data_IF_815078937715
#
_entry.id   IF_815078937715
#
_cell.length_a   1.000
_cell.length_b   1.000
_cell.length_c   1.000
_cell.angle_alpha   90.00
_cell.angle_beta   90.00
_cell.angle_gamma   90.00
#
_symmetry.space_group_name_H-M   'P 1'
#
loop_
_entity.id
_entity.type
_entity.pdbx_description
1 polymer ?
#
# COMPACT_ATOMS: atom_id res chain seq x y z
N UNK A 1 1.23 19.66 15.46
CA UNK A 1 2.33 18.54 15.53
C UNK A 1 2.64 17.85 17.35
N UNK A 2 2.13 16.69 17.96
CA UNK A 2 2.27 16.13 19.13
C UNK A 2 3.25 15.25 19.48
N UNK A 3 4.18 15.42 20.05
CA UNK A 3 5.41 14.83 20.09
C UNK A 3 4.47 13.84 21.45
N UNK A 4 4.68 12.36 21.43
CA UNK A 4 3.94 11.46 22.56
C UNK A 4 4.86 11.11 23.49
N UNK A 5 5.52 12.00 24.19
CA UNK A 5 6.53 11.77 25.06
C UNK A 5 5.75 12.44 26.28
N UNK A 6 6.70 12.11 27.79
CA UNK A 6 6.10 12.59 28.86
C UNK A 6 6.19 14.16 28.96
N UNK A 7 5.60 14.68 28.89
CA UNK A 7 5.19 16.27 28.60
C UNK A 7 3.96 17.39 29.45
N UNK A 8 3.83 18.33 29.76
CA UNK A 8 3.13 18.98 29.78
C UNK A 8 1.97 19.10 28.75
N UNK A 9 0.65 18.31 28.88
CA UNK A 9 -0.32 18.89 27.73
C UNK A 9 -1.14 20.22 28.02
N UNK A 10 -0.79 20.99 26.76
CA UNK A 10 -1.48 22.64 26.63
C UNK A 10 -2.88 22.29 26.57
N UNK A 11 -3.74 22.75 27.24
CA UNK A 11 -5.45 22.63 26.71
C UNK A 11 -5.64 23.87 25.86
N UNK A 12 -5.79 23.47 24.39
CA UNK A 12 -6.57 24.26 23.47
C UNK A 12 -7.17 24.71 23.77
N UNK A 13 -8.64 25.70 23.66
CA UNK A 13 -9.79 25.76 23.25
C UNK A 13 -10.40 25.65 21.81
N UNK A 14 -10.75 24.88 21.78
CA UNK A 14 -11.23 24.34 20.07
C UNK A 14 -12.53 24.49 20.15
N UNK A 15 -12.98 25.61 19.15
CA UNK A 15 -14.58 25.74 18.81
C UNK A 15 -14.89 24.89 18.41
N UNK A 16 -16.31 24.40 18.15
CA UNK A 16 -17.23 23.54 17.95
C UNK A 16 -17.22 23.85 16.38
N UNK A 17 -16.98 24.43 15.32
CA UNK A 17 -16.89 24.78 14.56
C UNK A 17 -15.51 24.29 13.23
N UNK A 18 -15.04 23.75 13.96
CA UNK A 18 -13.45 23.15 13.68
C UNK A 18 -12.90 21.80 13.70
N UNK A 19 -12.91 20.95 12.85
CA UNK A 19 -12.76 19.59 12.45
C UNK A 19 -10.94 19.61 12.56
N UNK A 20 -10.68 19.17 13.78
CA UNK A 20 -9.11 18.50 14.47
C UNK A 20 -8.97 17.08 13.63
N UNK A 21 -8.14 17.16 13.15
CA UNK A 21 -7.45 15.97 12.32
C UNK A 21 -5.64 15.81 12.75
N UNK A 22 -6.06 14.83 13.61
CA UNK A 22 -4.47 14.54 14.31
C UNK A 22 -4.01 13.40 13.24
N UNK A 23 -2.72 13.63 12.87
CA UNK A 23 -1.65 12.95 12.18
C UNK A 23 -0.58 12.52 12.82
N UNK A 24 -0.73 11.10 12.90
CA UNK A 24 -0.13 9.98 13.78
C UNK A 24 1.05 9.56 13.14
N UNK A 25 2.14 9.50 13.43
CA UNK A 25 3.26 8.24 12.20
C UNK A 25 2.95 7.42 12.35
N UNK A 26 2.83 6.36 11.58
CA UNK A 26 1.84 4.98 11.27
C UNK A 26 3.95 4.02 11.57
N UNK A 27 4.80 4.44 11.70
CA UNK A 27 5.94 4.19 11.99
C UNK A 27 6.50 4.52 13.18
N UNK A 28 7.38 3.65 13.90
CA UNK A 28 8.28 4.10 14.86
C UNK A 28 9.37 5.08 14.33
N UNK A 29 9.45 6.15 14.89
CA UNK A 29 10.21 7.35 15.01
C UNK A 29 11.27 6.75 15.73
N UNK A 30 12.70 7.59 15.55
CA UNK A 30 13.55 7.19 16.43
C UNK A 30 13.64 7.59 17.88
N UNK A 31 14.48 6.63 18.75
CA UNK A 31 14.44 7.56 19.97
C UNK A 31 14.53 8.64 20.46
N UNK A 32 14.18 8.91 21.38
CA UNK A 32 14.44 10.65 21.86
C UNK A 32 15.54 10.65 22.23
N UNK A 33 16.03 12.32 21.88
CA UNK A 33 17.21 12.71 22.16
C UNK A 33 18.20 12.02 21.02
N UNK A 34 18.11 11.21 20.10
CA UNK A 34 19.10 10.53 18.91
C UNK A 34 18.97 11.80 17.42
N UNK A 35 19.98 12.24 17.70
CA UNK A 35 20.59 13.12 16.54
C UNK A 35 21.17 12.84 15.66
N UNK A 36 20.67 11.45 14.90
CA UNK A 36 21.18 11.15 13.64
C UNK A 36 20.77 12.26 12.58
N UNK A 37 21.81 12.80 11.97
CA UNK A 37 21.35 13.50 10.58
C UNK A 37 20.04 12.62 9.81
N UNK A 38 20.45 12.01 9.12
CA UNK A 38 20.07 11.16 8.13
C UNK A 38 18.59 10.54 9.16
N UNK A 39 18.66 9.92 10.03
CA UNK A 39 17.00 9.76 10.70
C UNK A 39 16.26 10.32 10.73
N UNK A 40 17.03 12.03 10.97
CA UNK A 40 15.99 12.96 11.19
C UNK A 40 15.23 13.76 10.00
N UNK A 41 16.13 13.38 9.06
CA UNK A 41 15.64 13.60 7.60
C UNK A 41 14.68 12.65 7.02
N UNK A 42 14.47 11.42 7.60
CA UNK A 42 13.62 10.56 7.03
C UNK A 42 12.94 10.54 8.21
N UNK A 43 12.53 10.96 9.15
CA UNK A 43 11.68 11.11 10.10
C UNK A 43 11.00 12.00 9.65
N UNK A 44 11.05 13.42 9.67
CA UNK A 44 10.73 14.49 9.09
C UNK A 44 10.32 14.46 7.42
N UNK A 45 10.43 13.87 6.52
CA UNK A 45 9.71 13.20 5.67
C UNK A 45 9.12 12.54 5.47
N UNK A 46 8.52 11.28 6.56
CA UNK A 46 7.43 10.65 6.56
C UNK A 46 6.34 11.58 7.37
N UNK A 47 6.61 12.16 8.35
CA UNK A 47 5.69 13.32 8.80
C UNK A 47 5.01 14.12 7.53
N UNK A 48 5.96 14.28 7.09
CA UNK A 48 5.38 15.48 5.52
C UNK A 48 5.06 14.54 4.40
N UNK A 49 5.02 13.37 4.17
CA UNK A 49 3.96 12.67 3.73
C UNK A 49 2.82 12.04 4.13
N UNK A 50 2.69 11.89 5.50
CA UNK A 50 1.83 11.47 6.33
C UNK A 50 0.84 12.60 6.46
N UNK A 51 1.32 13.63 6.34
CA UNK A 51 0.30 15.10 6.32
C UNK A 51 -0.43 14.80 5.05
N UNK A 52 0.67 14.94 3.96
CA UNK A 52 -0.12 15.04 2.75
C UNK A 52 -1.29 13.84 2.22
N UNK A 53 -1.02 12.59 3.17
CA UNK A 53 -2.03 11.11 2.68
C UNK A 53 -3.15 12.09 3.36
N UNK A 54 -3.40 12.43 4.54
CA UNK A 54 -4.77 13.03 5.25
C UNK A 54 -5.28 14.34 4.69
N UNK A 55 -4.27 15.42 3.90
CA UNK A 55 -4.97 16.24 3.56
C UNK A 55 -5.46 15.98 1.87
N UNK A 56 -4.82 15.14 1.44
CA UNK A 56 -5.28 14.76 0.08
C UNK A 56 -6.40 13.43 -0.08
N UNK A 57 -6.09 12.51 1.29
CA UNK A 57 -7.08 11.46 1.02
C UNK A 57 -6.23 10.04 0.32
N UNK A 58 -4.71 10.04 0.16
CA UNK A 58 -4.80 9.33 -0.33
C UNK A 58 -4.13 8.00 0.14
N UNK A 59 -4.91 6.81 -0.27
CA UNK A 59 -4.91 5.69 -0.30
C UNK A 59 -3.53 4.79 -0.24
N UNK A 60 -3.69 3.32 1.02
CA UNK A 60 -2.42 3.06 1.43
C UNK A 60 -1.69 2.85 2.62
N UNK A 61 -1.37 1.42 2.90
CA UNK A 61 -0.98 1.88 4.60
C UNK A 61 0.84 2.41 4.73
N UNK A 62 1.12 2.04 3.67
CA UNK A 62 2.70 1.81 3.50
C UNK A 62 3.17 3.05 2.54
N UNK A 63 2.61 2.91 1.65
CA UNK A 63 2.82 3.76 0.32
C UNK A 63 1.74 5.30 0.53
N UNK A 64 2.26 6.12 -0.23
CA UNK A 64 1.08 7.08 -0.59
C UNK A 64 0.55 7.04 -2.49
N UNK A 65 -0.57 6.30 -2.16
CA UNK A 65 -1.63 6.35 -3.06
C UNK A 65 -2.62 7.34 -3.92
N UNK A 66 -2.22 7.87 -5.22
CA UNK A 66 -3.29 8.72 -5.80
C UNK A 66 -4.35 8.00 -6.35
N UNK A 67 -5.54 7.75 -5.65
CA UNK A 67 -6.80 7.07 -6.52
C UNK A 67 -7.31 7.45 -7.82
N UNK A 68 -6.99 7.02 -8.53
CA UNK A 68 -7.45 7.24 -9.55
C UNK A 68 -8.38 6.48 -10.56
N UNK A 69 -7.95 5.17 -10.34
CA UNK A 69 -8.91 3.72 -10.50
C UNK A 69 -9.84 3.67 -9.58
N UNK A 70 -11.69 3.15 -10.59
CA UNK A 70 -12.78 2.62 -10.02
C UNK A 70 -12.06 1.24 -9.61
N UNK A 71 -13.44 0.86 -8.66
CA UNK A 71 -13.34 -0.75 -8.09
C UNK A 71 -13.09 -1.76 -9.59
N UNK A 72 -13.82 -1.25 -10.64
CA UNK A 72 -14.12 -2.47 -11.94
C UNK A 72 -12.85 -2.11 -12.45
N UNK A 73 -12.06 -1.17 -12.72
CA UNK A 73 -10.72 -1.65 -12.88
C UNK A 73 -9.80 -2.10 -12.20
N UNK A 74 -9.67 -2.13 -11.09
CA UNK A 74 -9.14 -2.45 -9.61
C UNK A 74 -9.54 -4.44 -10.28
N UNK A 75 -10.47 -4.37 -10.13
CA UNK A 75 -11.08 -5.66 -10.89
C UNK A 75 -10.35 -6.74 -11.98
N UNK A 76 -10.92 -5.55 -12.76
CA UNK A 76 -10.49 -6.37 -14.20
C UNK A 76 -8.78 -6.76 -14.56
N UNK A 77 -8.02 -5.18 -13.82
CA UNK A 77 -6.42 -5.84 -13.52
C UNK A 77 -6.25 -7.13 -12.60
N UNK A 78 -6.96 -7.24 -11.56
CA UNK A 78 -6.51 -8.33 -10.34
C UNK A 78 -7.46 -9.59 -11.02
N UNK A 79 -8.03 -9.70 -12.17
CA UNK A 79 -9.18 -11.10 -12.96
C UNK A 79 -8.28 -11.18 -14.00
N UNK A 80 -7.11 -10.07 -14.92
CA UNK A 80 -6.07 -10.45 -15.42
C UNK A 80 -4.89 -10.95 -15.02
N UNK A 81 -4.81 -10.67 -14.19
CA UNK A 81 -3.23 -11.35 -13.12
C UNK A 81 -3.75 -12.41 -12.73
N UNK A 82 -4.87 -13.03 -12.07
CA UNK A 82 -4.81 -14.50 -11.92
C UNK A 82 -5.34 -15.06 -12.75
N UNK A 83 -5.84 -14.53 -13.95
CA UNK A 83 -6.13 -15.46 -15.45
C UNK A 83 -4.69 -15.62 -15.84
N UNK A 84 -3.79 -14.95 -16.05
CA UNK A 84 -2.63 -15.18 -16.44
C UNK A 84 -1.65 -15.68 -15.38
N UNK A 85 -1.97 -16.20 -14.34
CA UNK A 85 -1.03 -16.97 -13.69
C UNK A 85 -1.65 -18.55 -13.76
N UNK A 86 -2.65 -18.97 -14.05
CA UNK A 86 -3.40 -20.10 -14.44
C UNK A 86 -3.37 -20.64 -16.08
N UNK A 87 -3.02 -19.59 -17.09
CA UNK A 87 -2.60 -19.79 -18.28
C UNK A 87 -1.26 -20.48 -18.41
N UNK A 88 -0.23 -19.72 -17.60
CA UNK A 88 0.84 -20.31 -17.29
C UNK A 88 1.15 -21.61 -16.83
N UNK A 89 -0.06 -22.08 -15.66
CA UNK A 89 -0.47 -23.56 -15.16
C UNK A 89 -1.00 -24.45 -16.05
N UNK A 90 -1.21 -24.08 -17.51
CA UNK A 90 -1.83 -24.77 -18.55
C UNK A 90 -3.48 -25.10 -18.37
N UNK A 91 -4.08 -24.26 -16.94
CA UNK A 91 -5.24 -24.35 -16.48
C UNK A 91 -6.44 -23.00 -16.84
N UNK A 92 -7.51 -23.55 -17.17
CA UNK A 92 -8.55 -22.61 -17.52
C UNK A 92 -9.16 -22.40 -16.57
N UNK A 93 -9.70 -21.06 -15.84
CA UNK A 93 -10.51 -20.61 -14.47
C UNK A 93 -11.35 -20.41 -14.78
N UNK A 94 -12.97 -20.90 -14.57
CA UNK A 94 -14.09 -20.28 -14.32
C UNK A 94 -13.99 -18.77 -13.71
N UNK A 95 -15.10 -17.95 -14.39
CA UNK A 95 -14.96 -16.59 -13.67
C UNK A 95 -15.95 -16.94 -11.95
N UNK A 96 -16.39 -18.13 -11.79
CA UNK A 96 -17.15 -18.15 -10.15
C UNK A 96 -15.92 -18.73 -9.78
N UNK A 97 -14.64 -19.67 -10.06
CA UNK A 97 -13.78 -19.89 -8.91
C UNK A 97 -12.71 -18.95 -8.65
N UNK A 98 -12.68 -18.30 -9.72
CA UNK A 98 -11.93 -16.82 -9.57
C UNK A 98 -12.05 -15.98 -8.59
N UNK A 99 -13.57 -15.47 -8.38
CA UNK A 99 -14.57 -14.67 -7.38
C UNK A 99 -14.19 -15.72 -6.18
N UNK A 100 -15.21 -16.57 -6.20
CA UNK A 100 -15.12 -17.18 -4.91
C UNK A 100 -13.74 -18.08 -3.87
N UNK A 101 -13.41 -18.61 -4.93
CA UNK A 101 -11.90 -18.76 -4.30
C UNK A 101 -10.76 -18.52 -4.30
N UNK A 102 -10.53 -17.73 -5.19
CA UNK A 102 -9.34 -17.00 -5.38
C UNK A 102 -9.13 -15.46 -5.18
N UNK A 103 -9.72 -15.23 -5.14
CA UNK A 103 -10.22 -13.81 -5.06
C UNK A 103 -10.40 -13.34 -3.36
N UNK A 104 -11.21 -14.46 -2.66
CA UNK A 104 -11.42 -14.60 -1.27
C UNK A 104 -10.56 -15.27 -0.63
N UNK A 105 -9.61 -15.90 -0.83
CA UNK A 105 -8.15 -16.40 -0.25
C UNK A 105 -7.08 -15.25 -0.47
N UNK A 106 -6.94 -14.73 -1.50
CA UNK A 106 -5.96 -13.52 -1.58
C UNK A 106 -6.24 -12.43 -0.59
N UNK A 107 -7.64 -12.04 -0.20
CA UNK A 107 -8.13 -11.15 0.56
C UNK A 107 -7.90 -11.56 1.80
N UNK A 108 -7.89 -12.82 2.22
CA UNK A 108 -7.87 -13.38 3.68
C UNK A 108 -6.30 -12.95 3.66
N UNK A 109 -5.57 -13.72 2.52
CA UNK A 109 -3.88 -13.46 2.82
C UNK A 109 -3.25 -11.99 2.90
N UNK A 110 -4.54 -10.67 2.34
CA UNK A 110 -3.74 -9.68 2.12
C UNK A 110 -4.05 -8.81 3.61
N UNK A 111 -5.49 -9.46 4.06
CA UNK A 111 -5.90 -8.51 5.25
C UNK A 111 -7.31 -7.53 4.84
N UNK A 112 -7.63 -7.54 3.46
CA UNK A 112 -8.68 -6.77 3.23
C UNK A 112 -9.98 -7.30 3.31
N UNK A 113 -10.58 -5.91 3.85
CA UNK A 113 -12.12 -6.23 4.30
C UNK A 113 -13.46 -6.03 3.75
N UNK A 114 -13.19 -5.36 2.41
CA UNK A 114 -14.71 -5.89 1.50
C UNK A 114 -14.90 -5.84 0.19
N UNK A 115 -13.63 -4.44 -0.23
CA UNK A 115 -13.21 -3.56 -1.50
C UNK A 115 -12.42 -4.80 -2.49
N UNK A 116 -12.70 -4.45 -3.57
CA UNK A 116 -11.35 -5.35 -4.65
C UNK A 116 -11.16 -4.00 -4.97
N UNK A 117 -10.66 -2.97 -4.89
CA UNK A 117 -9.89 -2.18 -5.07
C UNK A 117 -8.76 -1.76 -3.77
N UNK A 118 -9.54 -1.82 -2.07
CA UNK A 118 -9.10 -2.89 -0.96
C UNK A 118 -7.76 -4.26 -0.92
N UNK A 119 -8.66 -4.78 -1.91
CA UNK A 119 -7.35 -6.36 -2.49
C UNK A 119 -6.57 -5.69 -3.35
N UNK A 120 -6.75 -5.34 -4.26
CA UNK A 120 -5.58 -5.17 -4.95
C UNK A 120 -4.47 -3.88 -4.42
N UNK A 121 -4.91 -2.78 -3.95
CA UNK A 121 -4.07 -1.55 -3.01
C UNK A 121 -3.29 -2.76 -2.25
N UNK A 122 -3.54 -3.49 -1.27
CA UNK A 122 -3.25 -4.05 0.08
C UNK A 122 -2.22 -4.97 -0.70
N UNK A 123 -2.41 -5.89 -1.87
CA UNK A 123 -1.76 -6.72 -2.70
C UNK A 123 -0.20 -6.10 -3.35
N UNK A 124 -0.55 -5.12 -3.49
CA UNK A 124 0.32 -4.76 -4.26
C UNK A 124 1.75 -3.80 -3.57
N UNK A 125 0.80 -3.33 -2.43
CA UNK A 125 1.65 -2.53 -1.33
C UNK A 125 2.71 -3.77 -0.98
N UNK A 126 1.94 -4.91 -0.47
CA UNK A 126 2.95 -6.36 -0.22
C UNK A 126 4.02 -6.42 -0.93
N UNK A 127 3.47 -6.71 -2.40
CA UNK A 127 4.43 -6.98 -3.42
C UNK A 127 5.75 -5.62 -3.78
N UNK A 128 5.43 -4.23 -3.59
CA UNK A 128 6.28 -3.52 -3.60
C UNK A 128 7.11 -3.41 -2.23
N UNK A 129 6.92 -3.78 -1.07
CA UNK A 129 7.35 -3.80 -0.10
C UNK A 129 8.68 -4.97 -0.09
N UNK A 130 8.14 -6.07 -0.64
CA UNK A 130 9.13 -6.96 -1.06
C UNK A 130 10.26 -6.74 -2.44
N UNK A 131 9.86 -6.17 -3.40
CA UNK A 131 10.82 -5.71 -4.10
C UNK A 131 11.70 -4.56 -3.72
N UNK A 132 11.25 -3.92 -2.56
CA UNK A 132 12.01 -2.71 -2.29
C UNK A 132 11.72 -1.52 -2.84
N UNK A 133 10.51 -1.25 -3.30
CA UNK A 133 10.03 -0.24 -4.06
C UNK A 133 10.00 0.77 -3.11
N UNK A 134 10.98 1.99 -3.54
CA UNK A 134 10.65 3.36 -2.70
C UNK A 134 9.37 4.20 -2.26
N UNK A 135 9.05 4.24 -1.19
CA UNK A 135 7.94 4.52 -0.97
C UNK A 135 7.37 5.93 -0.42
N UNK A 136 8.57 6.92 -0.86
CA UNK A 136 8.77 8.20 -0.66
C UNK A 136 8.17 9.15 -2.05
N UNK A 137 7.06 8.77 -2.08
CA UNK A 137 6.31 9.41 -3.76
C UNK A 137 4.89 9.05 -3.40
N UNK A 138 4.35 10.32 -4.38
CA UNK A 138 2.49 10.11 -4.41
C UNK A 138 2.55 9.47 -5.88
N UNK A 139 1.76 8.26 -6.27
CA UNK A 139 1.92 7.76 -7.14
C UNK A 139 0.34 7.23 -7.58
N UNK A 140 0.56 7.13 -8.45
CA UNK A 140 -1.25 6.81 -8.91
C UNK A 140 -1.32 5.33 -8.84
N UNK A 141 -1.93 4.61 -9.06
CA UNK A 141 -2.54 3.28 -8.95
C UNK A 141 -1.67 2.74 -10.31
N UNK A 142 -1.79 3.36 -11.55
CA UNK A 142 -1.15 2.88 -12.29
C UNK A 142 0.60 2.37 -12.45
N UNK A 143 0.97 3.41 -11.78
CA UNK A 143 2.28 4.09 -11.39
C UNK A 143 2.96 3.17 -10.52
N UNK A 144 2.23 2.64 -9.58
CA UNK A 144 3.12 1.71 -8.49
C UNK A 144 2.99 -0.03 -9.47
N UNK A 145 1.77 0.07 -10.04
CA UNK A 145 1.55 -1.39 -10.58
C UNK A 145 2.64 -1.65 -11.34
N UNK A 146 2.80 -0.44 -12.36
CA UNK A 146 3.40 -0.80 -13.48
C UNK A 146 5.28 -0.71 -12.71
N UNK A 147 5.30 -0.16 -12.07
CA UNK A 147 6.98 -0.57 -10.61
C UNK A 147 6.81 -1.86 -10.47
N UNK A 148 6.35 -2.10 -10.07
CA UNK A 148 5.89 -3.88 -9.32
C UNK A 148 6.33 -4.80 -10.24
N UNK A 149 5.19 -4.37 -11.27
CA UNK A 149 5.24 -5.33 -12.86
C UNK A 149 6.84 -5.03 -12.96
N UNK A 150 7.46 -3.97 -13.33
CA UNK A 150 9.23 -4.16 -13.87
C UNK A 150 9.74 -4.45 -13.21
N UNK A 151 10.02 -4.17 -11.53
CA UNK A 151 10.64 -4.67 -10.16
C UNK A 151 10.34 -6.76 -10.54
N UNK A 152 9.01 -7.28 -10.81
CA UNK A 152 9.34 -8.69 -10.89
C UNK A 152 10.02 -9.32 -11.87
N UNK A 153 9.91 -8.44 -13.63
CA UNK A 153 10.75 -8.97 -14.68
C UNK A 153 12.23 -8.41 -14.45
N UNK A 154 12.37 -7.82 -14.27
CA UNK A 154 13.72 -7.57 -13.73
C UNK A 154 14.56 -8.31 -12.36
N UNK A 155 13.86 -8.39 -11.33
CA UNK A 155 14.04 -9.42 -10.41
C UNK A 155 14.80 -10.74 -11.22
N UNK A 156 14.02 -11.18 -12.22
CA UNK A 156 14.63 -12.96 -12.61
C UNK A 156 14.08 -14.11 -11.58
N UNK A 157 14.00 -13.56 -10.53
CA UNK A 157 14.10 -14.58 -9.48
C UNK A 157 12.88 -15.84 -9.83
N UNK A 158 13.19 -17.28 -10.36
CA UNK A 158 12.23 -18.61 -9.69
C UNK A 158 11.94 -18.76 -9.05
N UNK A 159 11.61 -18.37 -7.65
CA UNK A 159 11.21 -18.25 -6.32
C UNK A 159 10.98 -16.78 -5.79
N UNK A 160 9.43 -16.69 -6.34
CA UNK A 160 8.84 -15.75 -5.41
C UNK A 160 8.06 -16.84 -4.46
N UNK A 161 7.51 -15.91 -3.32
CA UNK A 161 6.37 -16.72 -2.36
C UNK A 161 5.15 -16.45 -3.30
N UNK A 162 4.45 -18.02 -3.08
CA UNK A 162 3.25 -18.38 -3.73
C UNK A 162 2.62 -17.20 -3.69
N UNK A 163 2.25 -16.15 -2.71
CA UNK A 163 1.73 -15.11 -2.82
C UNK A 163 1.68 -14.21 -3.96
N UNK A 164 3.01 -13.83 -4.06
CA UNK A 164 3.20 -13.09 -5.62
C UNK A 164 3.14 -13.89 -6.88
N UNK A 165 2.88 -15.07 -6.84
CA UNK A 165 2.98 -15.60 -7.92
C UNK A 165 1.85 -15.36 -9.50
N UNK A 166 1.09 -14.38 -9.30
CA UNK A 166 -0.13 -13.91 -9.54
C UNK A 166 0.50 -12.22 -10.64
N UNK A 167 1.52 -11.90 -10.04
CA UNK A 167 2.21 -11.08 -11.09
C UNK A 167 3.15 -11.39 -12.19
N UNK A 168 2.93 -10.62 -13.16
CA UNK A 168 3.42 -10.99 -14.96
C UNK A 168 5.04 -11.46 -14.58
N UNK A 169 5.60 -12.20 -15.13
CA UNK A 169 7.06 -12.55 -15.44
C UNK A 169 7.46 -12.19 -16.70
N UNK A 170 6.50 -12.54 -17.35
CA UNK A 170 7.09 -11.86 -19.27
C UNK A 170 6.67 -10.75 -18.97
#
# INVERSE_FOLDING_TARGET
>A
MRIFGFGIEKRVKISKDITVTTIEPKTKLGYMLNFNAEQSKKDIMLGYFDAKRVLYGLYGETYYIDRTWTEKEAYDVLSTLVTGYFERLGKKVSVRKLNEEVLRRMAKEVGAKEDYYDVFIKYIEKAAEYFKIPYFEIMTDEKIYNRVCAARKNSGKKSVPRMFGFLPVE
#
